data_IF_750023579238
#
_entry.id   IF_750023579238
#
_cell.length_a   1.000
_cell.length_b   1.000
_cell.length_c   1.000
_cell.angle_alpha   90.00
_cell.angle_beta   90.00
_cell.angle_gamma   90.00
#
_symmetry.space_group_name_H-M   'P 1'
#
loop_
_entity.id
_entity.type
_entity.pdbx_description
1 polymer ?
#
# COMPACT_ATOMS: atom_id res chain seq x y z
N UNK A 1 -5.33 28.98 36.00
CA UNK A 1 -4.95 27.64 36.11
C UNK A 1 -5.60 27.14 34.56
N UNK A 2 -5.27 26.63 34.01
CA UNK A 2 -5.06 26.25 32.71
C UNK A 2 -6.41 25.25 32.65
N UNK A 3 -7.59 25.14 32.16
CA UNK A 3 -8.56 24.40 32.12
C UNK A 3 -8.05 23.17 31.46
N UNK A 4 -7.07 22.59 30.74
CA UNK A 4 -6.45 21.30 30.88
C UNK A 4 -6.31 20.39 32.35
N UNK A 5 -5.54 21.24 33.40
CA UNK A 5 -5.20 20.58 34.44
C UNK A 5 -6.45 20.33 35.10
N UNK A 6 -7.51 20.24 34.92
CA UNK A 6 -8.91 19.79 35.68
C UNK A 6 -9.84 19.18 35.06
N UNK A 7 -8.95 18.56 33.76
CA UNK A 7 -9.76 17.53 33.44
C UNK A 7 -9.17 16.10 33.55
N UNK A 8 -9.81 15.55 33.55
CA UNK A 8 -10.00 13.64 33.66
C UNK A 8 -8.04 13.06 33.18
N UNK A 9 -8.11 11.91 33.11
CA UNK A 9 -6.93 11.35 31.95
C UNK A 9 -7.77 11.15 30.76
N UNK A 10 -8.71 10.33 30.97
CA UNK A 10 -9.59 10.16 30.13
C UNK A 10 -9.88 10.98 28.84
N UNK A 11 -10.29 12.09 29.47
CA UNK A 11 -10.78 13.79 28.71
C UNK A 11 -9.55 14.20 28.14
N UNK A 12 -8.40 14.40 28.58
CA UNK A 12 -6.90 14.52 28.12
C UNK A 12 -6.61 13.46 26.91
N UNK A 13 -6.90 11.98 27.20
CA UNK A 13 -6.42 11.40 26.10
C UNK A 13 -7.65 11.72 24.92
N UNK A 14 -8.25 12.10 25.17
CA UNK A 14 -9.66 12.08 23.85
C UNK A 14 -9.31 13.37 23.23
N UNK A 15 -8.59 14.57 23.39
CA UNK A 15 -8.44 15.68 23.07
C UNK A 15 -7.37 15.11 22.39
N UNK A 16 -6.14 14.97 22.99
CA UNK A 16 -4.75 14.31 22.17
C UNK A 16 -5.47 13.30 20.62
N UNK A 17 -5.81 12.65 20.95
CA UNK A 17 -6.32 11.71 19.97
C UNK A 17 -6.91 12.50 18.94
N UNK A 18 -7.68 13.85 18.84
CA UNK A 18 -8.70 14.25 18.40
C UNK A 18 -7.91 15.69 18.00
N UNK A 19 -6.84 16.22 17.98
CA UNK A 19 -5.46 16.82 17.87
C UNK A 19 -5.37 15.94 16.86
N UNK A 20 -4.30 14.89 16.89
CA UNK A 20 -3.70 13.98 15.67
C UNK A 20 -4.86 13.86 14.81
N UNK A 21 -5.74 13.70 14.74
CA UNK A 21 -6.75 13.70 13.81
C UNK A 21 -6.96 14.54 13.17
N UNK A 22 -7.08 16.03 14.01
CA UNK A 22 -7.12 17.02 13.21
C UNK A 22 -5.90 17.80 12.37
N UNK A 23 -4.46 17.43 12.77
CA UNK A 23 -3.20 17.53 11.96
C UNK A 23 -3.26 16.63 10.73
N UNK A 24 -4.19 15.73 10.18
CA UNK A 24 -4.38 14.98 9.36
C UNK A 24 -3.42 13.57 9.72
N UNK A 25 -3.53 13.17 10.82
CA UNK A 25 -3.04 11.63 11.24
C UNK A 25 -3.96 10.46 10.54
N UNK A 26 -3.38 9.64 10.33
CA UNK A 26 -4.54 8.24 9.66
C UNK A 26 -4.97 7.42 11.17
N UNK A 27 -5.64 6.74 11.30
CA UNK A 27 -5.94 6.18 12.80
C UNK A 27 -4.40 5.01 12.80
N UNK A 28 -4.26 4.47 11.73
CA UNK A 28 -2.82 3.85 11.96
C UNK A 28 -1.99 4.42 12.64
N UNK A 29 -1.53 5.33 12.42
CA UNK A 29 -0.39 6.48 12.63
C UNK A 29 -1.44 6.92 14.37
N UNK A 30 -1.97 7.26 14.64
CA UNK A 30 -2.10 7.80 15.59
C UNK A 30 -2.34 6.84 16.63
N UNK A 31 -2.91 4.99 16.20
CA UNK A 31 -3.28 3.90 17.00
C UNK A 31 -1.52 3.47 17.30
N UNK A 32 -0.34 3.83 16.49
CA UNK A 32 1.02 3.79 16.94
C UNK A 32 1.59 4.51 17.75
N UNK A 33 0.82 6.15 17.87
CA UNK A 33 1.29 7.28 18.74
C UNK A 33 0.38 6.76 19.90
N UNK A 34 -0.07 6.53 20.32
CA UNK A 34 -0.89 6.32 21.39
C UNK A 34 -1.00 5.03 21.86
N UNK A 35 -0.15 3.97 21.68
CA UNK A 35 -0.03 2.16 21.98
C UNK A 35 -1.57 1.83 22.18
N UNK A 36 -2.75 2.47 21.00
CA UNK A 36 -4.08 1.77 21.05
C UNK A 36 -4.26 1.05 20.26
N UNK A 37 -5.35 -0.08 20.02
CA UNK A 37 -5.75 -0.55 18.87
C UNK A 37 -6.42 0.57 17.58
N UNK A 38 -6.12 0.35 16.39
CA UNK A 38 -7.28 0.73 15.70
C UNK A 38 -8.62 1.27 15.59
N UNK A 39 -9.19 0.21 16.28
CA UNK A 39 -10.67 -0.18 16.62
C UNK A 39 -11.14 0.95 17.67
N UNK A 40 -10.25 0.86 18.59
CA UNK A 40 -10.71 1.96 19.61
C UNK A 40 -10.67 3.16 19.54
N UNK A 41 -9.50 3.93 18.96
CA UNK A 41 -9.29 5.38 18.11
C UNK A 41 -10.83 5.23 16.85
N UNK A 42 -10.82 4.15 16.57
CA UNK A 42 -12.05 4.75 15.35
C UNK A 42 -12.98 5.11 16.22
N UNK A 43 -13.13 4.28 16.83
CA UNK A 43 -14.73 4.32 17.84
C UNK A 43 -14.43 5.78 18.69
N UNK A 44 -13.35 6.08 18.73
CA UNK A 44 -13.33 7.50 20.14
C UNK A 44 -13.85 8.79 19.16
N UNK A 45 -12.77 8.25 17.91
CA UNK A 45 -12.64 9.98 16.88
C UNK A 45 -14.41 9.47 16.29
N UNK A 46 -15.22 8.70 15.88
CA UNK A 46 -15.97 8.33 15.33
C UNK A 46 -17.40 8.84 16.29
N UNK A 47 -17.11 8.45 17.59
CA UNK A 47 -17.91 8.74 19.11
C UNK A 47 -17.85 10.28 18.95
N UNK A 48 -16.92 10.92 19.29
CA UNK A 48 -16.54 12.44 19.07
C UNK A 48 -16.92 13.42 17.76
N UNK A 49 -17.30 12.79 16.87
CA UNK A 49 -17.84 13.73 15.45
C UNK A 49 -18.95 13.61 15.27
N UNK A 50 -19.52 12.38 16.30
CA UNK A 50 -21.33 12.47 16.07
C UNK A 50 -21.81 13.15 16.95
N UNK A 51 -20.85 13.38 18.46
CA UNK A 51 -21.53 14.31 19.52
C UNK A 51 -21.56 15.76 18.88
N UNK A 52 -20.91 16.34 17.79
CA UNK A 52 -21.14 17.40 17.29
C UNK A 52 -21.77 17.42 16.29
N UNK A 53 -22.62 19.00 16.14
CA UNK A 53 -23.15 19.22 14.67
C UNK A 53 -23.48 19.18 13.87
N UNK A 54 -24.04 18.91 12.76
CA UNK A 54 -23.82 18.14 11.14
C UNK A 54 -23.15 19.41 10.68
N UNK A 55 -22.91 20.57 10.79
CA UNK A 55 -22.23 21.12 10.24
C UNK A 55 -20.51 21.24 10.37
N UNK A 56 -20.40 21.42 11.78
CA UNK A 56 -18.83 21.11 12.54
C UNK A 56 -18.48 19.76 12.25
N UNK A 57 -19.27 18.70 12.03
CA UNK A 57 -18.81 17.25 11.76
C UNK A 57 -18.25 17.05 10.24
N UNK A 58 -18.70 18.13 8.99
CA UNK A 58 -18.46 18.18 7.65
C UNK A 58 -17.24 19.25 7.57
N UNK A 59 -16.84 20.04 8.53
CA UNK A 59 -15.72 20.98 8.77
C UNK A 59 -14.68 20.24 9.08
N UNK A 60 -14.92 19.17 10.45
CA UNK A 60 -13.59 18.50 10.67
C UNK A 60 -13.45 17.60 10.04
N UNK A 61 -13.94 16.88 8.70
CA UNK A 61 -13.83 15.74 7.95
C UNK A 61 -12.67 16.52 7.02
N UNK A 62 -13.71 17.57 6.60
CA UNK A 62 -12.70 18.36 5.16
C UNK A 62 -11.47 18.63 5.60
N UNK A 63 -11.27 19.74 7.07
CA UNK A 63 -9.58 19.37 7.53
C UNK A 63 -9.28 18.87 7.66
N UNK A 64 -9.40 17.48 8.30
CA UNK A 64 -8.74 16.37 7.98
C UNK A 64 -7.83 15.61 7.06
N UNK A 65 -8.99 16.29 5.93
CA UNK A 65 -8.55 15.55 4.16
C UNK A 65 -7.44 16.94 3.49
N UNK A 66 -7.60 18.12 4.05
CA UNK A 66 -6.97 19.34 3.59
C UNK A 66 -5.18 18.84 4.17
N UNK A 67 -5.21 18.81 5.88
CA UNK A 67 -3.90 18.67 6.26
C UNK A 67 -3.25 16.86 5.92
N UNK A 68 -3.93 16.14 5.26
CA UNK A 68 -3.63 14.79 5.16
C UNK A 68 -3.24 14.77 3.47
N UNK A 69 -3.73 15.71 2.69
CA UNK A 69 -3.28 15.70 1.33
C UNK A 69 -2.03 16.92 1.69
N UNK A 70 -1.86 18.13 2.39
CA UNK A 70 -0.65 18.88 2.33
C UNK A 70 0.60 18.09 3.15
N UNK A 71 0.44 17.18 4.31
CA UNK A 71 1.46 16.18 4.20
C UNK A 71 2.16 15.25 3.15
N UNK A 72 0.87 14.72 1.91
CA UNK A 72 1.02 13.93 0.86
C UNK A 72 2.12 14.79 -0.15
N UNK A 73 1.93 16.28 -0.24
CA UNK A 73 2.79 16.95 -0.93
C UNK A 73 3.62 17.53 -0.28
N UNK A 74 3.83 17.64 0.76
CA UNK A 74 5.46 17.99 1.89
C UNK A 74 6.33 16.29 1.30
N UNK A 75 5.81 15.59 1.51
CA UNK A 75 6.54 14.00 1.15
C UNK A 75 7.14 14.14 0.06
N UNK A 76 6.24 14.55 -0.94
CA UNK A 76 6.66 14.59 -2.46
C UNK A 76 7.45 15.36 -3.01
N UNK A 77 7.80 16.61 -2.46
CA UNK A 77 8.81 17.54 -2.57
C UNK A 77 9.78 17.45 -2.23
N UNK A 78 9.79 16.91 -0.96
CA UNK A 78 11.04 16.27 -0.23
C UNK A 78 11.77 14.91 -1.06
N UNK A 79 10.72 14.07 -1.32
CA UNK A 79 11.40 13.24 -2.41
C UNK A 79 11.95 13.24 -3.33
N UNK A 80 11.40 14.35 -4.00
CA UNK A 80 11.67 15.23 -5.70
C UNK A 80 12.98 15.94 -5.19
N UNK A 81 13.05 16.56 -4.25
CA UNK A 81 14.07 17.56 -3.83
C UNK A 81 15.54 16.54 -3.54
N UNK A 82 15.51 15.61 -3.09
CA UNK A 82 16.49 14.48 -2.39
C UNK A 82 16.80 13.58 -3.29
N UNK A 83 16.25 13.36 -4.78
CA UNK A 83 16.47 13.00 -5.98
C UNK A 83 17.03 13.69 -6.67
N UNK A 84 16.83 14.79 -7.40
CA UNK A 84 16.88 15.59 -7.86
C UNK A 84 18.26 15.69 -8.40
N UNK A 85 19.76 15.70 -8.01
CA UNK A 85 20.86 15.29 -8.19
C UNK A 85 21.01 14.11 -8.59
N UNK A 86 20.79 12.84 -8.34
CA UNK A 86 20.85 11.35 -8.36
C UNK A 86 19.57 10.82 -7.89
N UNK A 87 19.05 10.00 -9.29
CA UNK A 87 18.05 9.50 -9.05
C UNK A 87 18.66 7.64 -8.70
N UNK A 88 17.66 7.32 -7.61
CA UNK A 88 17.73 6.01 -7.41
C UNK A 88 18.87 4.86 -7.88
N UNK A 89 18.34 4.57 -9.19
CA UNK A 89 18.86 3.61 -10.44
C UNK A 89 20.34 3.87 -10.60
N UNK A 90 20.52 5.34 -10.89
CA UNK A 90 21.72 5.88 -10.52
C UNK A 90 22.99 5.64 -8.74
N UNK A 91 21.96 5.79 -8.09
CA UNK A 91 22.45 5.22 -6.72
C UNK A 91 22.82 3.95 -6.37
N UNK A 92 22.15 2.94 -6.82
CA UNK A 92 22.16 1.85 -6.37
C UNK A 92 23.49 1.76 -7.16
N UNK A 93 23.76 1.81 -8.74
CA UNK A 93 24.63 1.10 -9.02
C UNK A 93 25.75 1.83 -8.65
N UNK A 94 25.97 2.63 -8.32
CA UNK A 94 27.36 3.15 -8.05
C UNK A 94 28.15 2.65 -6.38
N UNK A 95 26.88 2.88 -6.07
CA UNK A 95 27.10 2.33 -4.61
C UNK A 95 26.96 0.57 -4.46
N UNK A 96 27.58 0.05 -5.20
CA UNK A 96 26.63 -1.43 -5.04
C UNK A 96 27.35 -2.69 -4.32
N UNK A 97 28.01 -1.69 -3.22
CA UNK A 97 28.59 -2.78 -2.03
C UNK A 97 27.77 -2.68 -1.01
N UNK A 98 26.80 -1.74 -1.08
CA UNK A 98 25.82 -1.43 0.26
C UNK A 98 24.48 -2.31 -0.01
N UNK A 99 24.50 -3.09 -1.26
CA UNK A 99 22.90 -3.64 -1.54
C UNK A 99 24.01 -5.27 -2.02
N UNK A 100 22.65 -5.86 -2.45
CA UNK A 100 22.60 -7.22 -3.02
C UNK A 100 21.36 -8.19 -3.79
N UNK A 101 22.06 -8.68 -4.61
CA UNK A 101 21.11 -9.39 -5.60
C UNK A 101 20.50 -10.23 -5.13
N UNK A 102 19.01 -10.17 -5.29
CA UNK A 102 18.09 -11.86 -5.11
C UNK A 102 18.67 -12.69 -6.50
N UNK A 103 17.95 -13.95 -6.37
CA UNK A 103 17.97 -14.73 -7.19
C UNK A 103 17.35 -14.04 -8.30
N UNK A 104 15.78 -13.18 -8.11
CA UNK A 104 14.98 -12.49 -8.93
C UNK A 104 15.64 -11.66 -9.38
N UNK A 105 16.70 -10.75 -9.42
CA UNK A 105 17.16 -10.13 -10.16
C UNK A 105 17.48 -8.91 -9.46
N UNK A 106 16.38 -8.94 -8.52
CA UNK A 106 16.11 -7.18 -7.90
C UNK A 106 17.78 -6.65 -7.12
N UNK A 107 17.30 -5.84 -6.83
CA UNK A 107 18.64 -5.42 -5.61
C UNK A 107 17.96 -4.70 -4.52
N UNK A 108 18.32 -5.50 -3.24
CA UNK A 108 17.95 -4.81 -1.99
C UNK A 108 18.84 -4.48 -1.34
N UNK A 109 18.48 -3.02 -0.80
CA UNK A 109 19.49 -3.06 0.49
C UNK A 109 20.03 -3.82 1.47
N UNK A 110 20.94 -4.44 1.91
CA UNK A 110 21.75 -4.97 3.03
C UNK A 110 21.35 -4.35 4.64
N UNK A 111 21.24 -5.60 5.68
CA UNK A 111 20.52 -5.17 6.38
C UNK A 111 21.35 -4.36 7.49
N UNK A 112 20.76 -3.50 8.73
CA UNK A 112 22.03 -2.82 9.48
C UNK A 112 22.95 -3.64 10.17
N UNK A 113 23.04 -4.86 10.11
CA UNK A 113 24.15 -5.69 11.07
C UNK A 113 25.15 -6.06 9.53
N UNK A 114 24.95 -6.10 8.15
CA UNK A 114 24.96 -6.84 7.27
C UNK A 114 26.24 -5.29 7.22
N UNK A 115 25.90 -4.02 7.05
CA UNK A 115 26.46 -2.86 6.52
C UNK A 115 27.58 -2.11 8.03
N UNK A 116 26.92 -2.86 9.07
CA UNK A 116 27.76 -2.44 10.46
C UNK A 116 27.18 -0.71 10.68
N UNK A 117 26.53 0.16 10.07
CA UNK A 117 25.62 1.02 9.91
C UNK A 117 24.56 1.24 9.41
N UNK A 118 23.89 2.57 10.86
CA UNK A 118 22.47 3.18 10.01
C UNK A 118 22.77 3.35 8.88
N UNK A 119 21.23 3.45 8.21
CA UNK A 119 21.34 3.88 6.73
C UNK A 119 20.25 5.15 6.67
N UNK A 120 21.06 6.23 5.72
CA UNK A 120 19.80 7.17 6.28
C UNK A 120 18.23 7.58 5.74
N UNK A 121 17.67 8.17 5.83
CA UNK A 121 15.92 8.09 5.29
C UNK A 121 15.87 7.88 3.58
N UNK A 122 16.90 8.52 3.12
CA UNK A 122 16.55 9.03 2.12
C UNK A 122 17.43 8.35 0.75
N UNK A 123 18.59 6.83 1.56
CA UNK A 123 18.92 5.96 0.60
C UNK A 123 17.96 4.73 0.36
N UNK A 124 18.04 4.70 -1.56
CA UNK A 124 17.10 4.15 -2.33
C UNK A 124 16.99 2.38 -1.61
N UNK A 125 16.12 1.84 -1.29
CA UNK A 125 16.01 0.46 -0.39
C UNK A 125 15.94 -0.83 -1.66
N UNK A 126 15.35 -0.54 -2.91
CA UNK A 126 15.57 -1.50 -3.61
C UNK A 126 15.57 -1.49 -4.93
N UNK A 127 16.02 -1.72 -6.04
CA UNK A 127 15.53 -1.79 -7.64
C UNK A 127 15.08 -2.85 -8.32
N UNK A 128 13.75 -2.24 -8.62
CA UNK A 128 13.18 -3.89 -8.95
C UNK A 128 13.34 -3.82 -9.99
N UNK A 129 13.67 -5.41 -10.81
CA UNK A 129 14.27 -5.72 -12.51
C UNK A 129 12.88 -5.68 -12.98
N UNK A 130 12.71 -4.78 -14.12
CA UNK A 130 11.32 -5.02 -14.81
C UNK A 130 11.76 -5.95 -15.94
N UNK A 131 12.89 -6.31 -16.46
CA UNK A 131 12.81 -6.94 -17.22
C UNK A 131 12.57 -8.64 -17.18
N UNK A 132 11.70 -8.38 -16.36
CA UNK A 132 11.06 -10.14 -15.93
C UNK A 132 9.81 -10.18 -16.81
N UNK A 133 10.77 -11.11 -17.94
CA UNK A 133 9.58 -12.10 -18.38
C UNK A 133 9.03 -13.30 -16.99
N UNK A 134 7.65 -12.94 -16.99
CA UNK A 134 7.27 -13.64 -15.58
C UNK A 134 7.73 -15.12 -15.81
N UNK A 135 8.49 -16.13 -15.15
CA UNK A 135 8.43 -17.55 -15.13
C UNK A 135 7.06 -17.14 -14.55
N UNK A 136 6.21 -17.33 -15.41
CA UNK A 136 4.70 -17.35 -14.94
C UNK A 136 4.69 -19.21 -14.56
N UNK A 137 4.72 -19.55 -13.24
CA UNK A 137 4.46 -21.14 -13.21
C UNK A 137 3.13 -21.44 -14.19
N UNK A 138 3.84 -22.57 -15.32
CA UNK A 138 2.85 -23.05 -16.38
C UNK A 138 1.73 -23.40 -15.95
N UNK A 139 0.59 -22.82 -16.44
CA UNK A 139 -0.70 -22.93 -15.61
C UNK A 139 -1.01 -24.50 -16.00
N UNK A 140 -0.55 -25.42 -15.00
CA UNK A 140 -0.87 -27.08 -15.61
C UNK A 140 -2.36 -27.23 -14.75
N UNK A 141 -2.95 -27.10 -15.75
CA UNK A 141 -4.66 -27.51 -15.66
C UNK A 141 -4.20 -28.55 -14.69
N UNK A 142 -5.00 -29.12 -13.53
CA UNK A 142 -5.31 -30.25 -13.65
C UNK A 142 -6.40 -31.21 -14.10
N UNK A 143 -5.87 -31.47 -15.34
CA UNK A 143 -6.89 -32.43 -16.65
C UNK A 143 -7.16 -33.55 -15.52
N UNK A 144 -8.35 -33.07 -14.62
CA UNK A 144 -9.19 -34.76 -14.15
C UNK A 144 -10.26 -34.34 -14.93
N UNK A 145 -10.00 -35.68 -15.67
CA UNK A 145 -11.44 -36.30 -16.21
C UNK A 145 -10.94 -36.09 -17.88
N UNK A 146 -11.68 -37.04 -18.56
CA UNK A 146 -11.29 -37.54 -20.07
C UNK A 146 -11.84 -36.01 -20.63
N UNK A 147 -12.98 -35.53 -20.58
CA UNK A 147 -13.34 -34.53 -21.63
C UNK A 147 -12.80 -34.08 -21.24
N UNK A 148 -11.42 -33.25 -20.91
CA UNK A 148 -10.93 -31.74 -20.87
C UNK A 148 -9.13 -32.42 -21.59
N UNK A 149 -9.08 -33.36 -22.04
CA UNK A 149 -8.36 -33.90 -23.11
C UNK A 149 -8.67 -33.85 -24.29
N UNK A 150 -10.15 -33.77 -24.66
CA UNK A 150 -10.35 -33.86 -26.29
C UNK A 150 -10.76 -32.50 -26.66
N UNK A 151 -11.14 -31.39 -25.62
CA UNK A 151 -11.40 -30.10 -25.55
C UNK A 151 -9.64 -29.58 -26.20
N UNK A 152 -8.72 -30.05 -24.99
CA UNK A 152 -7.24 -28.93 -25.55
C UNK A 152 -6.82 -29.95 -27.08
N UNK A 153 -7.32 -30.94 -27.51
CA UNK A 153 -6.40 -31.24 -28.83
C UNK A 153 -6.96 -30.55 -30.07
N UNK A 154 -8.43 -30.53 -29.69
CA UNK A 154 -9.02 -30.07 -31.29
C UNK A 154 -9.03 -28.67 -31.64
N UNK A 155 -9.07 -27.73 -30.55
CA UNK A 155 -8.53 -26.55 -30.45
C UNK A 155 -7.06 -25.69 -30.20
N UNK A 156 -6.13 -26.60 -30.02
CA UNK A 156 -4.90 -26.11 -29.95
C UNK A 156 -3.71 -26.18 -30.79
N UNK A 157 -4.13 -26.27 -31.79
CA UNK A 157 -3.25 -26.45 -33.21
C UNK A 157 -3.72 -24.81 -33.63
N UNK A 158 -5.11 -24.14 -33.74
CA UNK A 158 -5.34 -22.92 -34.34
C UNK A 158 -4.86 -22.03 -33.56
N UNK A 159 -5.25 -22.32 -32.27
CA UNK A 159 -4.53 -20.50 -31.16
C UNK A 159 -3.26 -20.78 -30.88
N UNK A 160 -2.86 -20.04 -32.05
CA UNK A 160 -1.35 -19.22 -31.54
C UNK A 160 -1.24 -17.49 -31.53
N UNK A 161 -2.31 -17.59 -31.43
CA UNK A 161 -2.92 -16.26 -31.14
C UNK A 161 -3.54 -16.16 -30.14
N UNK A 162 -3.39 -15.29 -28.78
CA UNK A 162 -4.23 -15.43 -27.91
C UNK A 162 -4.55 -14.02 -27.69
N UNK A 163 -5.88 -13.80 -28.46
CA UNK A 163 -6.38 -12.35 -28.51
C UNK A 163 -7.13 -12.50 -26.99
N UNK A 164 -7.04 -11.58 -26.07
CA UNK A 164 -7.83 -11.36 -25.30
C UNK A 164 -9.29 -11.08 -25.32
N UNK A 165 -10.26 -12.35 -24.62
CA UNK A 165 -10.97 -12.47 -25.01
C UNK A 165 -11.74 -10.68 -24.51
N UNK A 166 -12.84 -10.48 -25.34
CA UNK A 166 -13.84 -9.34 -24.41
C UNK A 166 -14.92 -9.54 -23.35
N UNK A 167 -15.44 -8.44 -22.80
CA UNK A 167 -15.93 -8.68 -21.68
C UNK A 167 -17.16 -9.26 -21.57
N UNK A 168 -17.90 -9.45 -23.24
CA UNK A 168 -19.15 -10.08 -23.42
C UNK A 168 -18.79 -11.62 -23.63
N UNK A 169 -17.98 -11.60 -24.37
CA UNK A 169 -17.59 -13.24 -24.16
C UNK A 169 -17.33 -14.07 -23.21
N UNK A 170 -16.22 -13.40 -22.19
CA UNK A 170 -16.14 -13.49 -20.90
C UNK A 170 -17.13 -13.79 -19.64
N UNK A 171 -18.57 -13.09 -20.49
CA UNK A 171 -19.53 -13.35 -19.58
C UNK A 171 -20.74 -14.33 -20.04
N UNK A 172 -20.47 -14.79 -21.17
CA UNK A 172 -21.19 -16.15 -22.03
C UNK A 172 -20.59 -16.98 -21.47
N UNK A 173 -19.35 -17.68 -21.55
CA UNK A 173 -18.35 -18.56 -21.24
C UNK A 173 -18.81 -18.68 -19.25
N UNK A 174 -19.00 -17.68 -18.68
CA UNK A 174 -19.05 -17.94 -17.14
C UNK A 174 -20.70 -18.51 -16.89
N UNK A 175 -21.47 -17.63 -18.10
CA UNK A 175 -22.90 -18.08 -17.45
C UNK A 175 -23.15 -19.93 -18.81
N UNK A 176 -22.50 -20.35 -19.33
CA UNK A 176 -22.37 -21.36 -19.80
C UNK A 176 -21.83 -23.03 -18.27
N UNK A 177 -21.07 -22.31 -17.60
CA UNK A 177 -20.36 -23.36 -16.60
C UNK A 177 -21.49 -23.38 -15.56
N UNK A 178 -22.48 -22.50 -15.79
CA UNK A 178 -23.39 -23.05 -14.21
C UNK A 178 -25.04 -23.07 -14.68
N UNK A 179 -24.47 -23.48 -15.73
CA UNK A 179 -26.28 -24.60 -16.86
C UNK A 179 -26.00 -26.33 -16.72
N UNK A 180 -24.94 -26.15 -15.91
CA UNK A 180 -24.96 -27.89 -15.93
C UNK A 180 -25.18 -28.30 -14.44
#
# INVERSE_FOLDING_TARGET
MSIIEELNEHEKRQLEIMDFYNSGYTYEEIAKFMFMSVNTIKTIVNTWIKKLPTTSQDFIRLRHKIEKNAKKETIKAINYEATKEMGDKAFILKNRSAYKTRENGNIVLKSKEELGCSVTWDTPKNLINDSREEKREEFRPAISNEVGKVIASHYSKEMSNTRLLSNAERRILHKSNYLN
#
